data_IF_760575109478
#
_entry.id   IF_760575109478
#
_cell.length_a   1.000
_cell.length_b   1.000
_cell.length_c   1.000
_cell.angle_alpha   90.00
_cell.angle_beta   90.00
_cell.angle_gamma   90.00
#
_symmetry.space_group_name_H-M   'P 1'
#
loop_
_entity.id
_entity.type
_entity.pdbx_description
1 polymer ?
#
# COMPACT_ATOMS: atom_id res chain seq x y z
N UNK A 1 6.40 30.02 14.02
CA UNK A 1 7.83 29.73 13.84
C UNK A 1 8.26 30.71 12.42
N UNK A 2 9.69 31.72 12.20
CA UNK A 2 9.64 32.33 10.91
C UNK A 2 10.53 31.82 10.60
N UNK A 3 10.60 31.08 8.83
CA UNK A 3 11.33 30.82 8.44
C UNK A 3 12.13 31.44 7.45
N UNK A 4 13.69 31.53 7.28
CA UNK A 4 14.13 32.36 6.22
C UNK A 4 14.16 31.55 4.79
N UNK A 5 14.41 30.25 4.90
CA UNK A 5 14.06 28.91 3.59
C UNK A 5 13.54 27.80 4.18
N UNK A 6 12.71 27.35 3.87
CA UNK A 6 12.15 26.02 3.97
C UNK A 6 11.79 25.36 2.85
N UNK A 7 12.44 24.25 2.60
CA UNK A 7 12.25 23.37 0.65
C UNK A 7 11.80 22.30 1.10
N UNK A 8 11.80 21.17 2.17
CA UNK A 8 10.83 20.22 2.42
C UNK A 8 9.41 20.62 3.11
N UNK A 9 8.50 19.53 2.56
CA UNK A 9 7.28 19.82 2.78
C UNK A 9 7.30 19.27 4.43
N UNK A 10 6.31 19.69 5.01
CA UNK A 10 5.99 19.19 6.46
C UNK A 10 4.25 19.23 6.67
N UNK A 11 3.86 18.53 7.68
CA UNK A 11 2.52 18.68 7.99
C UNK A 11 1.61 16.73 7.96
N UNK A 12 0.38 17.06 7.72
CA UNK A 12 -0.14 16.06 7.57
C UNK A 12 -0.62 15.54 6.65
N UNK A 13 -0.37 14.11 5.97
CA UNK A 13 -0.67 14.04 4.79
C UNK A 13 -1.26 12.30 4.35
N UNK A 14 -1.63 12.54 3.77
CA UNK A 14 -2.85 11.25 3.28
C UNK A 14 -3.21 10.74 2.06
N UNK A 15 -3.14 9.60 1.60
CA UNK A 15 -3.52 9.15 0.40
C UNK A 15 -4.50 7.77 0.41
N UNK A 16 -4.47 7.84 -1.08
CA UNK A 16 -5.64 7.26 -1.32
C UNK A 16 -4.96 6.29 -2.36
N UNK A 17 -4.92 4.72 -2.59
CA UNK A 17 -5.03 4.30 -4.02
C UNK A 17 -5.65 3.06 -3.84
N UNK A 18 -6.25 3.25 -5.43
CA UNK A 18 -6.85 2.03 -6.02
C UNK A 18 -6.32 0.41 -6.19
N UNK A 19 -6.91 -0.69 -5.69
CA UNK A 19 -6.04 -1.82 -6.16
C UNK A 19 -6.84 -2.50 -6.79
N UNK A 20 -6.34 -3.51 -7.69
CA UNK A 20 -6.54 -3.56 -8.68
C UNK A 20 -7.13 -5.00 -8.76
N UNK A 21 -7.42 -5.44 -7.16
CA UNK A 21 -8.19 -6.80 -7.07
C UNK A 21 -8.80 -6.87 -5.66
N UNK A 22 -8.43 -7.89 -4.89
CA UNK A 22 -10.12 -8.35 -3.82
C UNK A 22 -8.54 -8.22 -2.72
N UNK A 23 -8.13 -8.26 -1.77
CA UNK A 23 -7.37 -8.45 -0.72
C UNK A 23 -7.83 -9.04 0.48
N UNK A 24 -7.10 -9.80 1.02
CA UNK A 24 -7.20 -10.22 2.81
C UNK A 24 -6.76 -9.69 3.75
N UNK A 25 -7.87 -8.64 4.24
CA UNK A 25 -7.36 -7.50 4.86
C UNK A 25 -6.75 -8.25 6.38
N UNK A 26 -7.19 -9.04 6.86
CA UNK A 26 -7.12 -9.96 8.09
C UNK A 26 -5.41 -10.09 8.04
N UNK A 27 -4.48 -10.14 6.75
CA UNK A 27 -3.50 -10.27 6.52
C UNK A 27 -2.60 -9.34 5.67
N UNK A 28 -2.56 -8.12 6.49
CA UNK A 28 -2.55 -7.31 6.29
C UNK A 28 -1.39 -6.66 6.95
N UNK A 29 0.05 -6.57 6.27
CA UNK A 29 1.39 -6.29 6.93
C UNK A 29 1.93 -4.36 6.49
N UNK A 30 2.36 -4.15 7.72
CA UNK A 30 3.31 -2.57 7.27
C UNK A 30 4.19 -2.39 8.08
N UNK A 31 5.50 -1.97 7.47
CA UNK A 31 6.35 -1.64 8.09
C UNK A 31 7.49 -0.24 7.86
N UNK A 32 8.35 -0.05 8.21
CA UNK A 32 8.85 1.60 8.32
C UNK A 32 10.39 0.88 8.50
N UNK A 33 11.06 1.59 7.76
CA UNK A 33 12.31 1.64 7.40
C UNK A 33 12.99 2.91 6.39
N UNK A 34 13.81 3.16 6.99
CA UNK A 34 15.05 4.32 6.42
C UNK A 34 13.72 5.27 5.86
N UNK A 35 12.92 5.57 6.42
CA UNK A 35 11.54 6.63 6.21
C UNK A 35 10.76 5.72 5.08
N UNK A 36 11.03 5.16 4.51
CA UNK A 36 10.01 4.22 3.33
C UNK A 36 9.05 3.59 4.49
N UNK A 37 7.76 3.68 3.66
CA UNK A 37 6.53 2.97 4.46
C UNK A 37 6.14 1.93 3.38
N UNK A 38 6.28 0.69 3.75
CA UNK A 38 5.92 -0.74 3.40
C UNK A 38 4.97 -1.25 3.75
N UNK A 39 3.79 -1.17 2.61
CA UNK A 39 2.58 -1.92 2.92
C UNK A 39 2.02 -3.23 2.25
N UNK A 40 2.64 -4.77 2.91
CA UNK A 40 2.07 -5.94 1.87
C UNK A 40 0.68 -5.70 2.16
N UNK A 41 0.15 -6.46 0.86
CA UNK A 41 -1.38 -6.77 0.55
C UNK A 41 -1.45 -7.77 0.20
N UNK A 42 -1.95 -8.87 1.01
CA UNK A 42 -1.91 -10.50 0.49
C UNK A 42 -2.95 -10.30 -0.52
N UNK A 43 -3.22 -10.82 -1.66
CA UNK A 43 -4.63 -11.11 -2.65
C UNK A 43 -5.10 -12.44 -1.55
N UNK A 44 -6.77 -11.87 -1.90
CA UNK A 44 -7.67 -12.83 -1.45
C UNK A 44 -7.32 -14.44 -2.48
N UNK A 45 -7.57 -15.18 -1.65
CA UNK A 45 -8.37 -16.76 -2.08
C UNK A 45 -8.67 -16.57 -3.07
N UNK A 46 -9.86 -16.08 -3.22
CA UNK A 46 -10.62 -15.85 -4.43
C UNK A 46 -10.32 -14.73 -5.79
N UNK A 47 -9.37 -14.51 -5.54
CA UNK A 47 -8.55 -13.96 -6.64
C UNK A 47 -7.20 -14.75 -7.22
N UNK A 48 -6.99 -15.07 -6.56
CA UNK A 48 -6.16 -16.98 -7.56
C UNK A 48 -6.78 -17.10 -8.14
N UNK A 49 -5.89 -17.10 -9.74
CA UNK A 49 -6.17 -17.71 -10.91
C UNK A 49 -6.60 -18.46 -11.22
N UNK A 50 -7.79 -19.19 -11.83
CA UNK A 50 -8.81 -20.29 -11.59
C UNK A 50 -8.21 -21.00 -12.88
N UNK A 51 -7.43 -22.49 -12.95
CA UNK A 51 -7.22 -23.00 -13.82
C UNK A 51 -8.27 -23.75 -15.17
N UNK A 52 -8.07 -22.95 -15.81
CA UNK A 52 -9.42 -23.77 -16.68
C UNK A 52 -8.56 -24.32 -17.86
N UNK A 53 -8.68 -26.04 -17.95
CA UNK A 53 -8.40 -27.14 -18.66
C UNK A 53 -8.99 -26.79 -20.03
N UNK A 54 -8.40 -26.31 -21.00
CA UNK A 54 -8.54 -26.58 -22.55
C UNK A 54 -8.72 -27.67 -22.63
N UNK A 55 -9.65 -28.63 -23.28
CA UNK A 55 -9.85 -29.58 -23.68
C UNK A 55 -9.80 -29.78 -25.31
#
# INVERSE_FOLDING_TARGET
VKYHRRERESGKFSRMIKLSGQIDPSKVEAGIADGILTVVLPKSESAKPRQIKIG
#
